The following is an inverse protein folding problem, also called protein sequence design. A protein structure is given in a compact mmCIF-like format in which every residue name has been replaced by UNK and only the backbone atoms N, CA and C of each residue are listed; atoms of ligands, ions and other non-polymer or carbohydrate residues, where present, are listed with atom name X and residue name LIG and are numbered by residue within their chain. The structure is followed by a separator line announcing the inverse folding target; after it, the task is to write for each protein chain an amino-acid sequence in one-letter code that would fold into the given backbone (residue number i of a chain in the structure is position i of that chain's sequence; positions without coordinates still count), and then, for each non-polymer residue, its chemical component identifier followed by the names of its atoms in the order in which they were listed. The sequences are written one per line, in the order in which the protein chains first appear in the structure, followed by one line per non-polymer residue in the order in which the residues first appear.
data_IF_540036866639
#
_entry.id   IF_540036866639
#
_cell.length_a   1.000
_cell.length_b   1.000
_cell.length_c   1.000
_cell.angle_alpha   90.00
_cell.angle_beta   90.00
_cell.angle_gamma   90.00
#
_symmetry.space_group_name_H-M   'P 1'
#
loop_
_entity.id
_entity.type
_entity.pdbx_description
1 polymer ?
#
# COMPACT_ATOMS: atom_id res chain seq x y z
N UNK A 1 -60.92 5.66 14.25
CA UNK A 1 -60.94 5.26 15.75
C UNK A 1 -60.53 4.14 15.52
N UNK A 2 -59.39 3.99 16.49
CA UNK A 2 -58.41 3.34 17.53
C UNK A 2 -58.93 2.40 17.33
N UNK A 3 -57.17 1.27 17.52
CA UNK A 3 -56.23 1.07 18.48
C UNK A 3 -56.32 -0.17 18.98
N UNK A 4 -55.33 -0.62 19.15
CA UNK A 4 -54.69 -1.86 19.89
C UNK A 4 -54.18 -3.44 19.29
N UNK A 5 -52.93 -3.55 18.87
CA UNK A 5 -52.16 -4.02 19.79
C UNK A 5 -52.44 -5.46 20.61
N UNK A 6 -51.83 -6.28 20.14
CA UNK A 6 -51.56 -7.60 21.28
C UNK A 6 -50.21 -8.08 20.77
N UNK A 7 -49.18 -7.81 21.63
CA UNK A 7 -48.12 -8.59 21.61
C UNK A 7 -47.98 -10.17 21.39
N UNK A 8 -46.68 -10.59 20.02
CA UNK A 8 -46.55 -11.71 20.52
C UNK A 8 -44.40 -11.57 20.44
N UNK A 9 -44.38 -12.15 21.44
CA UNK A 9 -42.33 -12.58 22.06
C UNK A 9 -41.98 -13.51 21.15
N UNK A 10 -41.17 -13.67 20.68
CA UNK A 10 -40.49 -14.14 20.00
C UNK A 10 -39.27 -14.11 20.15
N UNK A 11 -38.73 -14.75 21.25
CA UNK A 11 -37.21 -14.85 21.81
C UNK A 11 -36.61 -14.78 20.68
N UNK A 12 -35.45 -13.97 20.06
CA UNK A 12 -34.18 -14.52 18.98
C UNK A 12 -32.93 -15.30 20.22
N UNK A 13 -33.72 -16.62 19.76
CA UNK A 13 -31.97 -16.82 20.04
C UNK A 13 -31.35 -16.95 18.49
N UNK A 14 -30.02 -16.75 19.22
CA UNK A 14 -29.20 -16.39 18.10
C UNK A 14 -28.70 -17.51 17.63
N UNK A 15 -28.89 -17.72 16.28
CA UNK A 15 -27.93 -19.15 15.47
C UNK A 15 -26.68 -18.81 15.31
N UNK A 16 -25.40 -18.99 15.82
CA UNK A 16 -24.26 -19.11 15.33
C UNK A 16 -24.44 -19.23 13.78
N UNK A 17 -24.03 -18.81 12.98
CA UNK A 17 -23.47 -19.19 11.38
C UNK A 17 -23.76 -20.12 11.38
N UNK A 18 -24.02 -21.26 10.08
CA UNK A 18 -23.08 -22.52 10.13
C UNK A 18 -22.08 -22.33 8.93
N UNK A 19 -21.13 -23.03 9.36
CA UNK A 19 -19.74 -23.22 8.63
C UNK A 19 -19.90 -23.46 7.24
N UNK A 20 -19.37 -22.60 6.30
CA UNK A 20 -19.68 -22.55 4.92
C UNK A 20 -19.78 -24.07 4.63
N UNK A 21 -20.47 -24.82 3.46
CA UNK A 21 -20.91 -25.85 3.28
C UNK A 21 -19.55 -26.21 2.27
N UNK A 22 -19.08 -27.09 2.11
CA UNK A 22 -18.20 -27.47 1.03
C UNK A 22 -18.27 -27.56 -0.77
N UNK A 23 -19.54 -26.95 -0.86
CA UNK A 23 -19.91 -27.09 -1.98
C UNK A 23 -19.49 -25.82 -3.23
N UNK A 24 -19.04 -24.24 -2.09
CA UNK A 24 -18.73 -23.21 -3.19
C UNK A 24 -17.22 -23.65 -3.45
N UNK A 25 -16.14 -24.43 -2.44
CA UNK A 25 -15.13 -24.42 -3.05
C UNK A 25 -14.44 -25.84 -4.14
N UNK A 26 -15.54 -26.31 -4.14
CA UNK A 26 -15.99 -27.94 -4.86
C UNK A 26 -16.49 -27.20 -6.83
N UNK A 27 -16.69 -26.07 -6.62
CA UNK A 27 -17.35 -25.17 -8.09
C UNK A 27 -15.96 -24.45 -8.44
N UNK A 28 -15.35 -23.88 -7.88
CA UNK A 28 -13.81 -23.14 -8.26
C UNK A 28 -12.51 -24.39 -8.97
N UNK A 29 -12.55 -25.26 -8.05
CA UNK A 29 -11.39 -26.64 -8.11
C UNK A 29 -12.18 -27.15 -9.69
N UNK A 30 -13.71 -27.44 -10.03
CA UNK A 30 -13.86 -27.66 -11.06
C UNK A 30 -13.85 -26.77 -12.37
N UNK A 31 -14.14 -25.44 -12.37
CA UNK A 31 -13.78 -24.87 -12.98
C UNK A 31 -12.38 -24.46 -13.89
N UNK A 32 -11.16 -24.41 -12.57
CA UNK A 32 -9.58 -24.53 -13.03
C UNK A 32 -9.42 -25.73 -13.92
N UNK A 33 -10.12 -27.04 -13.19
CA UNK A 33 -9.86 -28.31 -13.68
C UNK A 33 -10.56 -27.85 -15.46
N UNK A 34 -11.71 -27.98 -15.91
CA UNK A 34 -12.31 -27.16 -17.28
C UNK A 34 -11.58 -26.27 -17.83
N UNK A 35 -10.50 -25.27 -17.29
CA UNK A 35 -10.03 -24.40 -17.64
C UNK A 35 -8.58 -25.02 -18.28
N UNK A 36 -8.36 -26.04 -17.62
CA UNK A 36 -6.74 -26.67 -17.70
C UNK A 36 -7.13 -27.55 -18.83
N UNK A 37 -8.11 -28.18 -18.82
CA UNK A 37 -8.65 -29.47 -19.71
C UNK A 37 -9.06 -28.88 -20.96
N UNK A 38 -9.03 -27.62 -21.22
CA UNK A 38 -9.55 -26.94 -22.54
C UNK A 38 -8.34 -26.14 -23.12
N UNK A 39 -7.03 -25.86 -22.51
CA UNK A 39 -5.55 -25.18 -22.83
C UNK A 39 -5.28 -26.91 -23.34
N UNK A 40 -4.93 -27.66 -22.20
CA UNK A 40 -4.36 -29.20 -22.83
C UNK A 40 -4.99 -29.77 -23.81
N UNK A 41 -6.06 -29.83 -24.25
CA UNK A 41 -6.48 -30.22 -25.53
C UNK A 41 -6.26 -28.93 -26.47
N UNK A 42 -6.72 -27.28 -26.73
CA UNK A 42 -5.82 -26.61 -27.87
C UNK A 42 -4.36 -26.75 -28.08
N UNK A 43 -3.98 -27.13 -26.87
CA UNK A 43 -2.29 -27.56 -26.77
C UNK A 43 -2.13 -28.33 -27.46
N UNK A 44 -2.22 -29.97 -27.02
CA UNK A 44 -1.87 -31.14 -28.22
C UNK A 44 -2.70 -30.97 -29.16
N UNK A 45 -3.78 -30.04 -30.14
CA UNK A 45 -4.21 -29.62 -31.39
C UNK A 45 -3.02 -28.83 -32.02
N UNK A 46 -2.44 -27.88 -31.48
CA UNK A 46 -1.08 -27.63 -31.65
C UNK A 46 -0.24 -28.36 -32.24
N UNK A 47 0.13 -28.91 -31.03
CA UNK A 47 1.41 -30.20 -31.28
C UNK A 47 1.17 -31.03 -32.53
N UNK A 48 -0.08 -31.56 -32.76
CA UNK A 48 -0.58 -32.32 -34.00
C UNK A 48 -0.46 -31.33 -35.35
N UNK A 49 -0.80 -30.51 -35.11
CA UNK A 49 -0.67 -29.36 -36.71
C UNK A 49 1.05 -28.96 -36.94
N UNK A 50 1.84 -28.90 -35.77
CA UNK A 50 2.76 -28.64 -35.82
C UNK A 50 3.79 -29.81 -36.37
N UNK A 51 3.56 -31.16 -35.87
CA UNK A 51 4.10 -32.04 -36.58
C UNK A 51 3.79 -32.64 -38.43
N UNK A 52 2.74 -32.22 -38.36
CA UNK A 52 1.96 -31.99 -39.98
C UNK A 52 2.22 -31.10 -40.95
N UNK A 53 2.50 -30.08 -40.29
CA UNK A 53 2.78 -28.40 -41.20
C UNK A 53 4.19 -28.32 -41.19
N UNK A 54 5.15 -27.63 -42.44
CA UNK A 54 6.48 -26.73 -42.14
C UNK A 54 6.00 -24.92 -42.28
N UNK A 55 5.14 -24.84 -41.69
CA UNK A 55 4.96 -23.50 -41.77
C UNK A 55 4.89 -22.86 -40.34
N UNK A 56 6.21 -23.01 -39.57
CA UNK A 56 6.38 -22.28 -38.31
C UNK A 56 5.78 -21.01 -38.09
N UNK A 57 5.43 -20.13 -38.97
CA UNK A 57 5.18 -18.64 -38.32
C UNK A 57 3.31 -19.35 -37.67
N UNK A 58 3.16 -20.28 -38.04
CA UNK A 58 1.64 -20.53 -38.23
C UNK A 58 1.36 -20.94 -36.75
N UNK A 59 2.14 -21.77 -36.56
CA UNK A 59 2.46 -22.53 -35.33
C UNK A 59 2.75 -21.49 -34.10
N UNK A 60 3.61 -20.89 -34.57
CA UNK A 60 4.20 -19.56 -33.41
C UNK A 60 2.98 -18.76 -33.58
N UNK A 61 1.96 -18.15 -34.40
CA UNK A 61 1.21 -17.31 -33.81
C UNK A 61 0.51 -18.20 -33.21
N UNK A 62 -0.11 -19.02 -33.53
CA UNK A 62 -1.47 -20.26 -32.56
C UNK A 62 -0.63 -20.05 -31.01
N UNK A 63 0.59 -20.70 -30.83
CA UNK A 63 1.54 -20.80 -29.50
C UNK A 63 1.17 -19.21 -28.94
N UNK A 64 1.34 -18.10 -29.93
CA UNK A 64 1.17 -16.81 -28.81
C UNK A 64 0.07 -16.90 -28.24
N UNK A 65 -0.97 -16.99 -28.78
CA UNK A 65 -2.33 -16.75 -28.85
C UNK A 65 -2.79 -18.00 -27.88
N UNK A 66 -2.41 -19.01 -27.62
CA UNK A 66 -2.47 -20.11 -26.73
C UNK A 66 -1.89 -19.46 -25.68
N UNK A 67 -0.89 -19.24 -25.37
CA UNK A 67 0.00 -18.20 -24.25
C UNK A 67 -1.20 -17.04 -23.89
N UNK A 68 -1.88 -16.39 -25.00
CA UNK A 68 -2.28 -15.10 -24.25
C UNK A 68 -3.34 -15.73 -23.62
N UNK A 69 -3.93 -16.55 -23.79
CA UNK A 69 -5.48 -17.43 -23.65
C UNK A 69 -5.33 -17.58 -22.20
N UNK A 70 -3.74 -18.38 -22.10
CA UNK A 70 -3.19 -19.48 -20.73
C UNK A 70 -3.57 -18.26 -19.56
N UNK A 71 -2.77 -16.75 -19.72
CA UNK A 71 -2.80 -15.92 -19.27
C UNK A 71 -3.80 -15.49 -18.56
N UNK A 72 -4.62 -15.03 -19.64
CA UNK A 72 -6.05 -14.31 -19.55
C UNK A 72 -7.09 -15.42 -18.51
N UNK A 73 -6.78 -16.60 -18.49
CA UNK A 73 -7.50 -17.36 -17.98
C UNK A 73 -7.03 -17.73 -16.04
N UNK A 74 -5.70 -17.53 -16.18
CA UNK A 74 -5.18 -17.86 -14.85
C UNK A 74 -5.50 -16.40 -14.01
N UNK A 75 -5.25 -15.49 -15.26
CA UNK A 75 -5.26 -14.05 -14.27
C UNK A 75 -7.17 -13.67 -13.90
N UNK A 76 -7.93 -14.70 -14.78
CA UNK A 76 -9.46 -14.17 -14.06
C UNK A 76 -10.43 -15.55 -12.68
N UNK A 77 -9.42 -16.65 -12.65
CA UNK A 77 -9.28 -17.57 -11.85
C UNK A 77 -8.79 -16.93 -10.92
N UNK A 78 -7.81 -16.27 -10.49
CA UNK A 78 -6.72 -15.80 -9.38
C UNK A 78 -7.57 -14.73 -8.88
N UNK A 79 -8.25 -13.96 -10.03
CA UNK A 79 -9.54 -12.55 -9.24
C UNK A 79 -10.76 -13.59 -8.71
N UNK A 80 -11.20 -14.25 -9.44
CA UNK A 80 -12.50 -15.08 -8.95
C UNK A 80 -11.87 -15.59 -6.79
N UNK A 81 -10.67 -16.53 -7.45
CA UNK A 81 -10.25 -16.78 -5.86
C UNK A 81 -10.14 -15.82 -4.58
N UNK A 82 -9.58 -15.05 -4.96
CA UNK A 82 -9.39 -13.61 -4.38
C UNK A 82 -10.68 -12.89 -4.05
N UNK A 83 -11.40 -12.76 -5.20
CA UNK A 83 -12.92 -12.49 -4.43
C UNK A 83 -13.45 -13.27 -3.58
N UNK A 84 -13.60 -14.95 -3.54
CA UNK A 84 -14.12 -15.51 -2.66
C UNK A 84 -13.40 -15.43 -1.12
N UNK A 85 -11.95 -15.05 -1.51
CA UNK A 85 -11.58 -15.34 -0.57
C UNK A 85 -11.61 -14.11 1.22
N UNK A 86 -12.00 -12.92 -0.09
CA UNK A 86 -12.74 -12.40 0.22
C UNK A 86 -13.91 -12.23 1.36
N UNK A 87 -15.03 -12.76 0.94
CA UNK A 87 -16.30 -13.38 1.26
C UNK A 87 -16.07 -13.92 2.51
N UNK A 88 -14.68 -15.09 2.99
CA UNK A 88 -13.95 -15.73 4.04
C UNK A 88 -13.89 -14.41 4.99
N UNK A 89 -13.28 -13.74 4.78
CA UNK A 89 -12.23 -13.06 5.53
C UNK A 89 -12.57 -11.07 5.15
N UNK A 90 -13.93 -10.74 5.75
CA UNK A 90 -14.37 -9.20 5.45
C UNK A 90 -13.46 -8.49 6.38
N UNK A 91 -12.73 -8.55 7.52
CA UNK A 91 -11.94 -7.53 7.85
C UNK A 91 -10.57 -7.32 7.21
N UNK A 92 -10.04 -7.39 6.33
CA UNK A 92 -8.98 -7.49 5.76
C UNK A 92 -9.59 -6.76 4.45
N UNK A 93 -9.02 -5.27 4.82
CA UNK A 93 -8.94 -3.95 3.94
C UNK A 93 -8.52 -4.64 2.47
N UNK A 94 -9.28 -4.64 0.98
CA UNK A 94 -8.30 -4.89 0.04
C UNK A 94 -7.22 -3.96 0.00
N UNK A 95 -6.34 -4.20 -0.90
CA UNK A 95 -5.39 -3.15 -1.19
C UNK A 95 -6.38 -2.84 -2.37
N UNK A 96 -6.42 -1.65 -2.28
CA UNK A 96 -7.09 -0.75 -3.71
C UNK A 96 -7.72 -1.16 -4.72
N UNK A 97 -8.57 -1.68 -5.61
CA UNK A 97 -8.49 -2.55 -6.71
C UNK A 97 -8.55 -1.11 -7.68
N UNK A 98 -8.87 -0.18 -7.07
CA UNK A 98 -9.31 1.08 -8.31
C UNK A 98 -7.54 2.09 -7.98
N UNK A 99 -6.93 2.20 -8.34
CA UNK A 99 -5.87 3.08 -8.28
C UNK A 99 -4.48 2.56 -8.67
N UNK A 100 -4.21 0.91 -8.33
CA UNK A 100 -2.76 0.56 -8.95
C UNK A 100 -3.02 0.08 -10.55
N UNK A 101 -2.01 1.25 -10.66
CA UNK A 101 -1.76 1.19 -12.35
C UNK A 101 -0.29 -0.03 -12.39
N UNK A 102 -0.86 -0.92 -13.50
CA UNK A 102 -0.27 -2.53 -13.61
C UNK A 102 0.49 -2.66 -14.83
N UNK A 103 0.19 -1.48 -15.49
CA UNK A 103 1.10 -0.85 -16.69
C UNK A 103 2.26 -0.38 -16.14
N UNK A 104 2.95 -1.51 -16.97
CA UNK A 104 4.57 -1.31 -16.91
C UNK A 104 5.44 0.25 -17.08
N UNK A 105 4.01 1.15 -17.76
CA UNK A 105 4.76 2.73 -17.85
C UNK A 105 4.50 3.48 -17.22
N UNK A 106 5.66 3.96 -16.23
CA UNK A 106 4.90 4.84 -15.21
C UNK A 106 4.10 6.30 -15.93
N UNK A 107 3.76 6.17 -16.84
CA UNK A 107 3.08 7.51 -17.63
C UNK A 107 1.16 7.58 -17.53
N UNK A 108 0.91 8.20 -16.99
CA UNK A 108 -0.41 8.69 -17.06
C UNK A 108 -1.21 9.04 -18.21
N UNK A 109 -1.04 7.71 -18.83
CA UNK A 109 -1.70 7.70 -20.43
C UNK A 109 -3.46 7.87 -20.12
N UNK A 110 -3.73 7.08 -18.99
CA UNK A 110 -5.11 7.21 -18.98
C UNK A 110 -6.03 8.35 -17.92
N UNK A 111 -7.49 8.84 -18.66
CA UNK A 111 -8.01 9.91 -17.79
C UNK A 111 -8.17 9.48 -16.27
N UNK A 112 -8.16 8.18 -15.86
CA UNK A 112 -8.28 8.09 -14.59
C UNK A 112 -7.09 8.69 -13.99
N UNK A 113 -6.10 8.53 -14.26
CA UNK A 113 -4.73 8.30 -13.69
C UNK A 113 -4.41 9.99 -13.79
N UNK A 114 -4.70 10.73 -14.75
CA UNK A 114 -4.98 12.03 -14.73
C UNK A 114 -5.78 12.78 -13.99
N UNK A 115 -6.82 12.50 -13.55
CA UNK A 115 -7.91 12.79 -12.41
C UNK A 115 -7.45 12.85 -10.84
N UNK A 116 -6.68 11.19 -10.69
CA UNK A 116 -6.22 11.11 -9.81
C UNK A 116 -4.97 12.16 -9.26
N UNK A 117 -3.98 12.29 -10.40
CA UNK A 117 -2.78 12.92 -10.00
C UNK A 117 -3.58 14.49 -9.98
N UNK A 118 -4.35 15.03 -10.71
CA UNK A 118 -5.08 16.45 -10.57
C UNK A 118 -5.52 16.56 -9.01
N UNK A 119 -6.32 15.47 -8.90
CA UNK A 119 -6.93 15.62 -6.99
C UNK A 119 -5.58 15.15 -5.85
N UNK A 120 -4.21 14.84 -6.16
CA UNK A 120 -3.22 14.71 -5.25
C UNK A 120 -2.75 16.28 -5.42
N UNK A 121 -2.46 16.95 -6.65
CA UNK A 121 -1.76 18.05 -6.95
C UNK A 121 -2.54 19.33 -6.04
N UNK A 122 -3.97 19.29 -5.90
CA UNK A 122 -4.42 19.93 -5.15
C UNK A 122 -4.23 20.09 -4.21
N UNK A 123 -4.07 18.95 -3.45
CA UNK A 123 -3.78 18.60 -1.80
C UNK A 123 -2.24 19.17 -1.46
N UNK A 124 -1.23 19.24 -2.34
CA UNK A 124 -0.22 19.53 -2.42
C UNK A 124 0.36 20.83 -1.31
N UNK A 125 1.21 20.66 0.10
CA UNK A 125 1.45 21.62 0.62
C UNK A 125 2.52 22.54 -0.29
N UNK A 126 2.46 23.36 0.07
CA UNK A 126 3.88 24.34 -0.34
C UNK A 126 5.16 24.68 0.36
N UNK A 127 6.03 24.99 -0.43
CA UNK A 127 7.96 24.87 0.04
C UNK A 127 7.52 25.64 1.38
N UNK A 128 6.95 26.56 1.33
CA UNK A 128 7.49 27.09 2.67
C UNK A 128 6.46 26.12 4.27
N UNK A 129 5.48 25.51 3.93
CA UNK A 129 5.07 24.87 4.84
C UNK A 129 5.80 23.36 5.43
N UNK A 130 6.63 23.00 4.18
CA UNK A 130 7.02 21.93 4.28
C UNK A 130 8.46 21.76 4.87
N UNK A 131 8.73 23.14 4.82
CA UNK A 131 10.30 23.78 5.51
C UNK A 131 9.83 24.08 7.13
N UNK A 132 8.61 24.41 7.28
CA UNK A 132 8.09 24.81 8.61
C UNK A 132 8.34 23.10 9.47
N UNK A 133 7.82 22.39 8.37
CA UNK A 133 7.37 21.25 8.90
C UNK A 133 8.63 20.49 9.11
N UNK A 134 9.79 20.80 8.94
CA UNK A 134 11.30 20.24 8.74
C UNK A 134 11.30 18.99 7.49
N UNK A 135 10.40 19.19 6.66
CA UNK A 135 10.97 18.03 5.40
C UNK A 135 11.84 18.45 4.35
N UNK A 136 11.39 19.62 4.28
CA UNK A 136 12.56 20.16 2.89
C UNK A 136 13.78 21.37 3.89
N UNK A 137 14.57 20.72 3.30
CA UNK A 137 16.08 21.03 4.41
C UNK A 137 16.59 22.42 3.44
N UNK A 138 16.14 22.94 2.16
CA UNK A 138 16.09 24.01 1.12
C UNK A 138 15.48 24.45 0.76
N UNK A 139 15.86 25.33 -0.31
CA UNK A 139 15.27 25.33 -1.34
C UNK A 139 14.96 24.40 -2.38
N UNK A 140 13.80 24.13 -3.02
CA UNK A 140 13.32 23.04 -4.02
C UNK A 140 14.57 23.93 -5.06
N UNK A 141 14.92 21.82 -5.19
CA UNK A 141 16.20 21.98 -6.20
C UNK A 141 17.61 22.28 -5.77
N UNK A 142 18.16 22.94 -4.86
CA UNK A 142 19.09 22.85 -3.80
C UNK A 142 19.59 21.55 -3.81
N UNK A 143 20.75 21.11 -4.93
CA UNK A 143 21.49 19.32 -4.01
C UNK A 143 22.27 19.70 -3.02
N UNK A 144 22.41 20.70 -2.68
CA UNK A 144 23.58 20.91 -1.28
C UNK A 144 22.68 21.05 0.27
N UNK A 145 21.71 21.15 -0.46
CA UNK A 145 20.70 21.39 1.18
C UNK A 145 20.93 20.77 2.24
N UNK A 146 20.82 19.27 2.05
CA UNK A 146 21.35 18.56 3.01
C UNK A 146 22.92 18.17 3.66
N UNK A 147 23.86 18.83 2.64
CA UNK A 147 25.29 18.74 2.89
C UNK A 147 25.32 20.17 3.89
N UNK A 148 24.68 21.39 3.68
CA UNK A 148 24.87 22.58 4.13
C UNK A 148 24.29 22.52 5.86
N UNK A 149 22.69 21.68 5.75
CA UNK A 149 22.12 21.27 7.07
C UNK A 149 23.00 20.77 7.76
N UNK A 150 23.91 19.65 7.63
CA UNK A 150 24.93 18.03 8.34
C UNK A 150 25.90 19.64 8.89
N UNK A 151 26.88 20.24 8.14
CA UNK A 151 27.47 21.30 8.13
C UNK A 151 26.84 22.58 9.42
N UNK A 152 25.90 22.55 9.18
CA UNK A 152 25.25 23.59 10.69
C UNK A 152 25.15 22.89 11.24
N UNK A 153 24.42 21.70 11.45
CA UNK A 153 24.59 20.77 12.71
C UNK A 153 26.04 20.38 13.68
N UNK A 154 26.57 20.15 12.71
CA UNK A 154 28.16 19.72 13.46
C UNK A 154 28.80 21.26 13.95
N UNK A 155 28.83 22.29 13.36
CA UNK A 155 29.19 23.65 13.91
C UNK A 155 28.10 23.82 15.24
N UNK A 156 27.11 23.91 15.02
CA UNK A 156 26.23 24.17 16.30
C UNK A 156 26.66 22.68 17.50
N UNK A 157 26.80 21.67 17.26
CA UNK A 157 27.57 20.67 18.31
C UNK A 157 28.83 21.10 18.55
N UNK A 158 29.77 21.37 17.70
CA UNK A 158 30.84 21.99 18.40
C UNK A 158 30.45 22.98 19.82
N UNK A 159 29.61 24.18 19.07
CA UNK A 159 29.71 25.24 20.43
C UNK A 159 28.91 24.77 21.13
N UNK A 160 28.53 24.22 21.02
CA UNK A 160 27.65 23.45 22.26
C UNK A 160 28.24 22.68 23.23
N UNK A 161 29.18 22.03 22.68
CA UNK A 161 30.33 20.47 23.60
C UNK A 161 31.06 21.77 23.70
N UNK A 162 31.55 22.96 23.54
CA UNK A 162 31.91 24.44 24.27
C UNK A 162 31.73 24.38 25.04
N UNK A 163 30.50 25.10 25.03
CA UNK A 163 29.99 25.50 26.49
C UNK A 163 28.98 24.94 27.64
N UNK A 164 28.94 23.81 27.32
CA UNK A 164 29.17 22.76 27.78
C UNK A 164 30.33 21.77 28.70
N UNK A 165 31.40 22.07 28.46
CA UNK A 165 32.69 22.20 29.01
C UNK A 165 33.15 23.46 29.71
N UNK A 166 32.87 24.45 29.18
CA UNK A 166 32.92 25.70 30.44
C UNK A 166 31.55 26.40 30.82
N UNK A 167 30.33 25.61 31.71
CA UNK A 167 29.33 25.21 31.92
C UNK A 167 29.65 25.84 33.67
N UNK A 168 29.36 27.54 34.27
CA UNK A 168 29.83 27.79 35.43
C UNK A 168 29.18 26.64 36.41
N UNK A 169 29.95 26.75 37.45
CA UNK A 169 28.99 26.36 38.65
C UNK A 169 28.30 26.57 39.30
N UNK A 170 26.65 26.43 39.97
CA UNK A 170 25.94 27.12 40.68
C UNK A 170 26.37 28.21 41.80
N UNK A 171 27.40 27.58 42.59
CA UNK A 171 27.87 28.83 43.25
C UNK A 171 28.62 30.16 42.72
N UNK A 172 28.94 30.07 41.65
CA UNK A 172 29.46 31.29 40.71
C UNK A 172 28.29 31.32 40.18
N UNK A 173 27.64 31.25 40.08
CA UNK A 173 26.25 32.10 39.51
C UNK A 173 25.52 33.07 40.63
N UNK A 174 25.34 32.16 41.93
CA UNK A 174 25.48 33.03 43.12
C UNK A 174 26.09 33.99 43.42
N UNK A 175 27.26 33.96 43.54
CA UNK A 175 28.02 35.03 43.34
C UNK A 175 27.96 36.59 42.52
N UNK A 176 27.77 35.86 41.15
CA UNK A 176 27.41 37.06 40.27
C UNK A 176 25.62 37.35 39.96
N UNK A 177 24.90 36.86 41.57
CA UNK A 177 24.13 37.50 41.97
C UNK A 177 22.35 36.94 40.53
N UNK A 178 23.33 36.02 39.60
CA UNK A 178 22.23 35.22 38.51
C UNK A 178 21.10 34.19 38.78
N UNK A 179 21.58 33.36 40.09
CA UNK A 179 21.53 32.40 40.73
C UNK A 179 21.00 32.39 42.44
N UNK A 180 19.87 32.66 42.74
CA UNK A 180 19.16 32.74 44.37
C UNK A 180 20.22 31.51 44.96
N UNK A 181 20.58 32.32 46.33
CA UNK A 181 20.93 31.13 47.18
C UNK A 181 20.19 29.99 47.60
N UNK A 182 18.82 29.73 47.62
CA UNK A 182 17.99 28.77 48.20
C UNK A 182 17.43 27.54 46.70
N UNK A 183 17.80 28.42 45.71
CA UNK A 183 17.18 27.95 44.32
C UNK A 183 18.74 26.95 43.48
N UNK A 184 20.06 27.21 44.71
CA UNK A 184 21.03 26.30 43.98
C UNK A 184 21.33 24.72 44.29
N UNK A 185 21.58 23.95 43.42
CA UNK A 185 21.32 22.11 43.82
C UNK A 185 21.97 22.44 44.52
N UNK A 186 21.27 21.75 45.89
CA UNK A 186 21.92 21.31 46.95
C UNK A 186 22.88 19.78 46.69
N UNK A 187 24.28 20.18 46.55
CA UNK A 187 24.89 19.22 46.65
C UNK A 187 24.74 17.76 47.55
N UNK A 188 24.20 16.69 47.16
CA UNK A 188 24.02 15.45 48.22
C UNK A 188 25.36 14.82 48.80
#
# INVERSE_FOLDING_TARGET
MTSSLWHSIYIHRSALPPPPHPQEQSGLLNQATQAANNLATQATTLVNQAANSDTTANVTSQAKTLGSQAVGAAGTLAGQAHAQAHALAPGIVPAPTEGVDLSHDLKPDSEADKEKLAKALEKKADASELKNKGILKGNPGDSLAGKKDELQKAMQKDVLDNGIAQRPHPEELVSKGILSPDEAPKTN
#
